data_IF_639914704516
#
_entry.id   IF_639914704516
#
_cell.length_a   1.000
_cell.length_b   1.000
_cell.length_c   1.000
_cell.angle_alpha   90.00
_cell.angle_beta   90.00
_cell.angle_gamma   90.00
#
_symmetry.space_group_name_H-M   'P 1'
#
loop_
_entity.id
_entity.type
_entity.pdbx_description
1 polymer ?
#
# COMPACT_ATOMS: atom_id res chain seq x y z
N UNK A 1 3.96 23.17 -28.65
CA UNK A 1 3.33 22.18 -29.21
C UNK A 1 2.21 21.80 -28.60
N UNK A 2 1.48 21.55 -28.52
CA UNK A 2 0.19 21.22 -27.07
C UNK A 2 0.58 19.82 -26.48
N UNK A 3 0.33 19.80 -25.24
CA UNK A 3 0.76 19.05 -24.37
C UNK A 3 -0.15 18.76 -23.34
N UNK A 4 -0.62 16.78 -23.24
CA UNK A 4 -1.77 16.51 -21.94
C UNK A 4 -0.75 15.96 -21.20
N UNK A 5 -0.92 15.71 -20.04
CA UNK A 5 -0.55 14.85 -19.04
C UNK A 5 -1.86 14.09 -18.35
N UNK A 6 -1.83 12.75 -18.67
CA UNK A 6 -3.01 11.68 -17.66
C UNK A 6 -2.07 11.05 -16.40
N UNK A 7 -3.04 11.44 -15.30
CA UNK A 7 -2.26 10.99 -13.99
C UNK A 7 -3.36 9.88 -13.86
N UNK A 8 -3.25 8.73 -13.74
CA UNK A 8 -3.26 7.42 -12.62
C UNK A 8 -2.71 7.18 -11.87
N UNK A 9 -2.84 6.57 -10.76
CA UNK A 9 -2.43 5.90 -9.37
C UNK A 9 -3.28 4.12 -9.05
N UNK A 10 -2.44 3.98 -7.99
CA UNK A 10 -3.13 2.52 -7.25
C UNK A 10 -4.07 1.57 -8.07
N UNK A 11 -3.36 1.61 -9.27
CA UNK A 11 -3.61 0.16 -10.09
C UNK A 11 -3.69 -1.31 -8.89
N UNK A 12 -2.58 -1.27 -8.20
CA UNK A 12 -2.47 -2.39 -7.36
C UNK A 12 -2.79 -3.85 -8.25
N UNK A 13 -1.31 -3.64 -9.62
CA UNK A 13 -1.71 -4.69 -10.30
C UNK A 13 -0.84 -6.62 -9.52
N UNK A 14 -1.76 -7.32 -9.33
CA UNK A 14 -0.74 -8.34 -8.57
C UNK A 14 -0.53 -9.65 -9.43
N UNK A 15 0.29 -10.42 -9.22
CA UNK A 15 0.13 -11.87 -9.63
C UNK A 15 -1.03 -12.64 -9.99
N UNK A 16 -2.17 -12.09 -10.21
CA UNK A 16 -3.71 -13.09 -10.60
C UNK A 16 -4.10 -14.15 -10.14
N UNK A 17 -3.65 -14.27 -9.01
CA UNK A 17 -4.38 -15.08 -7.60
C UNK A 17 -4.49 -14.67 -6.68
N UNK A 18 -4.74 -13.55 -6.64
CA UNK A 18 -4.55 -12.89 -4.87
C UNK A 18 -6.25 -12.10 -5.30
N UNK A 19 -6.75 -12.46 -3.87
CA UNK A 19 -7.84 -11.38 -3.55
C UNK A 19 -7.85 -9.94 -3.26
N UNK A 20 -6.78 -9.77 -3.19
CA UNK A 20 -6.39 -8.36 -3.19
C UNK A 20 -5.99 -7.47 -4.48
N UNK A 21 -6.80 -8.01 -5.55
CA UNK A 21 -6.26 -7.73 -6.74
C UNK A 21 -7.47 -5.96 -7.16
N UNK A 22 -6.39 -5.08 -7.11
CA UNK A 22 -7.03 -4.10 -7.63
C UNK A 22 -7.74 -3.49 -8.95
N UNK A 23 -6.84 -4.45 -9.88
CA UNK A 23 -7.01 -4.36 -11.46
C UNK A 23 -7.80 -5.02 -11.94
N UNK A 24 -8.75 -5.13 -12.64
CA UNK A 24 -9.85 -5.84 -12.87
C UNK A 24 -10.24 -5.80 -14.69
N UNK A 25 -11.12 -6.26 -15.11
CA UNK A 25 -11.83 -6.21 -16.51
C UNK A 25 -11.83 -4.82 -16.57
N UNK A 26 -12.83 -3.97 -15.80
CA UNK A 26 -13.37 -2.60 -15.44
C UNK A 26 -12.16 -1.83 -15.50
N UNK A 27 -11.23 -1.86 -14.74
CA UNK A 27 -10.08 -0.79 -14.53
C UNK A 27 -9.38 -1.24 -15.97
N UNK A 28 -8.86 -2.29 -16.55
CA UNK A 28 -8.16 -2.63 -18.12
C UNK A 28 -8.86 -1.78 -18.89
N UNK A 29 -10.71 -1.78 -19.39
CA UNK A 29 -11.44 -1.28 -19.84
C UNK A 29 -11.27 0.23 -19.96
N UNK A 30 -11.27 0.62 -18.36
CA UNK A 30 -11.15 2.41 -18.50
C UNK A 30 -9.48 2.81 -18.55
N UNK A 31 -8.55 2.04 -18.62
CA UNK A 31 -7.34 2.47 -19.19
C UNK A 31 -6.93 2.92 -20.30
N UNK A 32 -7.59 1.43 -21.39
CA UNK A 32 -8.04 1.56 -22.60
C UNK A 32 -8.43 2.69 -23.60
N UNK A 33 -9.28 3.08 -22.47
CA UNK A 33 -10.32 4.11 -22.79
C UNK A 33 -9.70 5.24 -22.82
N UNK A 34 -9.38 5.53 -21.42
CA UNK A 34 -8.33 6.80 -20.99
C UNK A 34 -7.44 6.82 -22.73
N UNK A 35 -6.65 6.14 -22.40
CA UNK A 35 -5.07 5.65 -23.37
C UNK A 35 -5.20 6.15 -25.03
N UNK A 36 -6.97 5.99 -25.12
CA UNK A 36 -7.60 5.84 -26.55
C UNK A 36 -8.01 7.76 -26.75
N UNK A 37 -8.80 8.28 -25.75
CA UNK A 37 -9.14 9.39 -25.04
C UNK A 37 -8.37 10.57 -25.47
N UNK A 38 -7.08 10.70 -25.59
CA UNK A 38 -6.01 11.11 -26.40
C UNK A 38 -5.79 11.05 -27.70
N UNK A 39 -6.43 10.70 -28.55
CA UNK A 39 -6.14 10.08 -29.96
C UNK A 39 -6.82 11.57 -30.72
N UNK A 40 -7.12 11.87 -32.19
CA UNK A 40 -7.76 12.80 -33.30
C UNK A 40 -9.24 12.19 -33.16
N UNK A 41 -9.82 13.31 -32.72
CA UNK A 41 -11.23 12.96 -32.72
C UNK A 41 -12.10 12.77 -31.69
N UNK A 42 -11.27 12.27 -30.21
CA UNK A 42 -11.50 11.35 -28.85
C UNK A 42 -11.71 13.06 -28.04
N UNK A 43 -12.25 12.84 -27.29
CA UNK A 43 -12.91 13.99 -25.65
C UNK A 43 -11.89 15.16 -25.34
N UNK A 44 -11.04 14.56 -25.29
CA UNK A 44 -9.33 15.00 -24.72
C UNK A 44 -8.88 16.11 -26.13
N UNK A 45 -9.31 15.44 -27.20
CA UNK A 45 -8.74 16.26 -28.41
C UNK A 45 -7.09 15.73 -29.24
N UNK A 46 -6.30 16.35 -30.24
CA UNK A 46 -5.15 15.80 -30.08
C UNK A 46 -4.43 16.69 -29.56
N UNK A 47 -3.05 16.23 -29.06
CA UNK A 47 -1.71 17.10 -28.77
C UNK A 47 -1.00 16.01 -29.25
N UNK A 48 0.23 17.19 -29.35
CA UNK A 48 1.71 16.69 -29.98
C UNK A 48 2.18 15.42 -29.27
N UNK A 49 2.47 16.19 -27.86
CA UNK A 49 3.12 15.33 -26.51
C UNK A 49 1.97 14.95 -25.68
N UNK A 50 1.52 13.63 -25.55
CA UNK A 50 0.78 13.20 -24.55
C UNK A 50 1.52 12.20 -23.46
N UNK A 51 1.41 12.32 -22.11
CA UNK A 51 2.52 11.45 -20.97
C UNK A 51 1.48 11.23 -20.55
N UNK A 52 1.43 9.45 -20.17
CA UNK A 52 0.65 8.84 -19.14
C UNK A 52 2.03 8.94 -17.83
N UNK A 53 1.45 9.34 -17.13
CA UNK A 53 2.00 9.60 -15.42
C UNK A 53 1.42 8.31 -14.53
N UNK A 54 1.99 7.49 -13.93
CA UNK A 54 1.42 6.59 -12.97
C UNK A 54 1.96 6.81 -11.91
N UNK A 55 1.31 7.35 -10.90
CA UNK A 55 1.66 7.98 -9.52
C UNK A 55 1.77 6.87 -8.60
N UNK A 56 2.68 6.05 -8.59
CA UNK A 56 2.76 4.84 -7.55
C UNK A 56 1.95 4.00 -7.81
N UNK A 57 2.14 2.63 -6.89
CA UNK A 57 1.12 1.54 -6.76
C UNK A 57 1.13 0.89 -8.15
N UNK A 58 1.39 1.18 -9.10
CA UNK A 58 0.92 0.68 -10.29
C UNK A 58 0.63 -0.87 -10.12
N UNK A 59 2.16 -1.67 -9.47
CA UNK A 59 2.18 -2.89 -9.17
C UNK A 59 2.12 -2.94 -7.52
N UNK A 60 1.57 -4.32 -7.07
CA UNK A 60 1.29 -4.82 -6.07
C UNK A 60 2.54 -5.54 -5.41
N UNK A 61 4.22 -5.41 -5.54
CA UNK A 61 4.64 -6.43 -4.96
C UNK A 61 4.41 -6.80 -3.36
N UNK A 62 3.72 -6.37 -2.77
CA UNK A 62 3.32 -6.79 -1.39
C UNK A 62 2.55 -7.73 -1.50
N UNK A 63 1.41 -7.39 -2.13
CA UNK A 63 0.52 -9.05 -2.08
C UNK A 63 0.79 -9.91 -3.09
N UNK A 64 1.91 -9.87 -3.56
CA UNK A 64 2.58 -10.83 -4.84
C UNK A 64 3.49 -12.16 -3.92
N UNK A 65 2.88 -13.07 -4.04
CA UNK A 65 3.80 -14.04 -3.63
C UNK A 65 5.45 -13.87 -4.18
N UNK A 66 6.33 -14.42 -3.89
CA UNK A 66 6.65 -14.66 -2.88
C UNK A 66 6.57 -13.52 -1.54
N UNK A 67 5.55 -14.10 -0.88
CA UNK A 67 5.72 -13.20 0.57
C UNK A 67 6.60 -13.23 1.52
N UNK A 68 7.40 -11.87 1.83
CA UNK A 68 8.67 -11.85 2.38
C UNK A 68 8.80 -11.15 3.23
N UNK A 69 8.98 -12.08 4.78
CA UNK A 69 8.88 -11.00 5.54
C UNK A 69 9.92 -10.99 6.88
N UNK A 70 11.15 -10.41 5.43
CA UNK A 70 12.49 -10.25 6.13
C UNK A 70 12.47 -8.41 6.37
N UNK A 71 11.46 -7.58 5.88
CA UNK A 71 11.22 -6.37 6.11
C UNK A 71 12.27 -5.47 4.62
N UNK A 72 12.42 -6.74 4.21
CA UNK A 72 13.48 -5.84 2.97
C UNK A 72 12.85 -6.43 1.26
N UNK A 73 12.84 -5.59 0.24
CA UNK A 73 12.92 -6.42 -1.14
C UNK A 73 14.77 -6.61 -1.53
N UNK A 74 14.28 -7.87 -2.39
CA UNK A 74 16.01 -7.27 -3.29
C UNK A 74 15.91 -8.08 -4.93
N UNK A 75 16.79 -7.91 -5.52
CA UNK A 75 16.37 -8.08 -6.70
C UNK A 75 15.74 -9.65 -7.34
N UNK A 76 16.36 -10.46 -7.32
CA UNK A 76 15.78 -11.93 -7.24
C UNK A 76 14.49 -12.16 -7.39
N UNK A 77 14.10 -11.44 -5.85
CA UNK A 77 12.46 -11.43 -5.29
C UNK A 77 11.45 -10.89 -5.74
N UNK A 78 11.94 -9.42 -6.35
CA UNK A 78 11.49 -8.39 -7.29
C UNK A 78 10.90 -9.05 -8.45
N UNK A 79 11.86 -9.28 -9.27
CA UNK A 79 11.89 -10.35 -10.71
C UNK A 79 11.09 -11.32 -10.51
N UNK A 80 11.39 -12.36 -9.24
CA UNK A 80 10.12 -13.03 -9.38
C UNK A 80 8.57 -12.73 -9.41
N UNK A 81 8.38 -12.12 -8.38
CA UNK A 81 6.95 -11.13 -8.51
C UNK A 81 6.70 -10.52 -9.48
N UNK A 82 7.67 -9.74 -10.37
CA UNK A 82 7.32 -9.19 -11.39
C UNK A 82 6.81 -9.94 -12.82
N UNK A 83 7.68 -11.07 -12.82
CA UNK A 83 7.13 -12.38 -13.67
C UNK A 83 5.72 -12.70 -13.67
N UNK A 84 5.08 -12.73 -12.59
CA UNK A 84 3.86 -13.40 -12.34
C UNK A 84 3.19 -12.35 -12.27
N UNK A 85 2.83 -10.78 -12.46
CA UNK A 85 2.20 -9.85 -12.69
C UNK A 85 2.50 -10.02 -13.92
N UNK A 86 3.33 -9.78 -14.49
CA UNK A 86 3.78 -9.47 -16.39
C UNK A 86 2.85 -10.66 -16.90
N UNK A 87 2.68 -12.25 -16.29
CA UNK A 87 1.58 -13.23 -16.81
C UNK A 87 0.48 -12.99 -16.50
N UNK A 88 0.20 -12.18 -15.53
CA UNK A 88 -1.25 -11.90 -15.27
C UNK A 88 -2.29 -11.32 -16.03
N UNK A 89 -1.09 -9.87 -16.13
CA UNK A 89 -1.69 -8.86 -16.36
C UNK A 89 -1.19 -8.40 -18.31
N UNK A 90 -1.14 -9.44 -18.74
CA UNK A 90 -0.89 -9.10 -20.56
C UNK A 90 -1.68 -8.47 -20.98
N UNK A 91 -3.14 -7.56 -20.69
CA UNK A 91 -3.48 -6.48 -21.57
C UNK A 91 -3.12 -5.13 -20.93
N UNK A 92 -2.61 -5.30 -19.68
CA UNK A 92 -1.96 -3.96 -19.09
C UNK A 92 -1.21 -3.18 -20.32
N UNK A 93 0.04 -4.60 -20.36
CA UNK A 93 1.14 -4.17 -20.84
C UNK A 93 1.11 -3.94 -22.21
N UNK A 94 0.37 -4.50 -22.81
CA UNK A 94 -0.41 -4.35 -24.47
C UNK A 94 -0.89 -3.20 -24.66
N UNK A 95 -1.42 -2.20 -23.50
CA UNK A 95 -2.40 -1.25 -23.72
C UNK A 95 -0.75 -0.28 -23.69
N UNK A 96 -0.40 -0.33 -22.66
CA UNK A 96 1.37 0.71 -22.84
C UNK A 96 2.41 0.76 -24.13
N UNK A 97 1.99 -0.56 -24.54
CA UNK A 97 2.93 -0.77 -25.62
C UNK A 97 2.44 -0.18 -27.09
N UNK A 98 1.03 -0.37 -27.53
CA UNK A 98 0.44 0.26 -28.19
C UNK A 98 0.39 2.04 -28.39
N UNK A 99 0.54 2.52 -26.58
CA UNK A 99 0.50 3.53 -26.63
C UNK A 99 1.60 4.39 -26.83
N UNK A 100 2.95 3.81 -26.25
CA UNK A 100 4.31 4.05 -26.41
C UNK A 100 4.72 4.12 -28.37
N UNK A 101 4.15 3.36 -28.97
CA UNK A 101 4.27 3.25 -30.24
C UNK A 101 3.66 4.86 -31.45
N UNK A 102 3.29 5.06 -30.64
CA UNK A 102 2.49 6.54 -31.14
C UNK A 102 3.39 7.40 -30.96
N UNK A 103 3.38 8.57 -32.30
CA UNK A 103 4.59 9.35 -31.98
C UNK A 103 3.96 10.55 -30.92
N UNK A 104 5.28 10.51 -29.91
CA UNK A 104 4.75 11.63 -29.13
C UNK A 104 4.38 11.36 -27.72
N UNK A 105 4.24 10.04 -27.26
CA UNK A 105 3.53 9.42 -26.32
C UNK A 105 5.21 8.97 -25.27
N UNK A 106 4.14 9.03 -24.18
CA UNK A 106 5.49 8.90 -23.13
C UNK A 106 5.09 8.26 -21.70
N UNK A 107 5.32 7.80 -20.94
CA UNK A 107 5.17 6.58 -20.14
C UNK A 107 5.74 7.06 -18.71
N UNK A 108 5.51 7.87 -17.56
CA UNK A 108 6.36 7.87 -16.22
C UNK A 108 5.88 6.98 -15.57
N UNK A 109 6.80 6.88 -14.87
CA UNK A 109 6.52 6.04 -13.35
C UNK A 109 7.23 6.52 -12.38
N UNK A 110 5.92 6.58 -11.31
CA UNK A 110 6.60 7.51 -10.26
C UNK A 110 6.47 6.62 -9.16
N UNK A 111 7.38 5.94 -8.27
CA UNK A 111 7.05 4.87 -7.60
C UNK A 111 6.76 5.19 -6.42
N UNK A 112 5.74 4.40 -5.67
CA UNK A 112 4.85 4.11 -4.30
C UNK A 112 5.09 3.45 -3.21
N UNK A 113 4.97 2.72 -2.38
CA UNK A 113 4.96 1.89 -1.54
C UNK A 113 4.66 0.28 -1.75
N UNK A 114 3.68 0.08 -2.66
CA UNK A 114 3.77 -0.58 -2.94
C UNK A 114 4.49 -1.49 -4.16
N UNK A 115 5.33 -0.62 -4.51
CA UNK A 115 6.44 -1.07 -6.10
C UNK A 115 7.38 -0.19 -5.42
N UNK A 116 8.14 -0.26 -4.41
CA UNK A 116 9.62 0.24 -4.58
C UNK A 116 10.25 -0.66 -4.70
N UNK A 117 10.11 -1.71 -5.75
CA UNK A 117 11.22 -2.25 -6.41
C UNK A 117 11.43 -1.71 -8.02
N UNK A 118 10.22 -1.05 -8.11
CA UNK A 118 10.92 0.27 -9.50
C UNK A 118 11.85 1.06 -9.27
N UNK A 119 12.62 1.17 -7.98
CA UNK A 119 13.84 1.35 -8.10
C UNK A 119 15.33 0.83 -8.31
N UNK A 120 14.66 -0.75 -8.79
CA UNK A 120 15.86 -1.50 -9.13
C UNK A 120 16.32 -1.18 -10.55
N UNK A 121 17.11 -1.43 -11.07
CA UNK A 121 17.34 -1.45 -12.79
C UNK A 121 17.14 -2.60 -13.38
N UNK A 122 17.06 -3.34 -12.40
CA UNK A 122 16.49 -4.84 -13.66
C UNK A 122 15.53 -4.50 -13.60
N UNK A 123 14.63 -4.32 -12.72
CA UNK A 123 12.74 -4.58 -12.54
C UNK A 123 12.75 -3.20 -13.70
N UNK A 124 13.19 -2.00 -13.89
CA UNK A 124 12.93 -1.00 -14.97
C UNK A 124 13.22 -1.70 -16.05
N UNK A 125 14.36 -2.60 -16.60
CA UNK A 125 14.81 -2.87 -18.02
C UNK A 125 13.87 -4.31 -18.25
N UNK A 126 13.56 -4.88 -16.82
CA UNK A 126 12.31 -5.95 -17.84
C UNK A 126 11.01 -5.35 -18.01
N UNK A 127 10.42 -4.15 -17.50
CA UNK A 127 9.68 -3.53 -17.49
C UNK A 127 9.31 -2.89 -19.12
N UNK A 128 10.78 -2.30 -19.09
CA UNK A 128 10.83 -1.71 -21.28
C UNK A 128 11.15 -3.13 -21.72
N UNK A 129 11.61 -4.24 -21.31
CA UNK A 129 11.14 -4.91 -22.21
C UNK A 129 10.29 -6.09 -22.82
N UNK A 130 9.23 -5.66 -21.59
CA UNK A 130 8.22 -6.21 -21.71
C UNK A 130 7.15 -5.63 -22.35
N UNK A 131 6.97 -3.99 -22.00
CA UNK A 131 6.11 -2.96 -22.96
C UNK A 131 6.82 -3.00 -24.30
N UNK A 132 8.27 -3.75 -24.45
CA UNK A 132 9.00 -3.50 -26.58
C UNK A 132 9.61 -2.90 -25.90
N UNK A 133 10.21 -1.70 -25.35
CA UNK A 133 11.36 -0.71 -26.10
C UNK A 133 12.67 -1.27 -25.73
N UNK A 134 13.57 -0.72 -25.97
CA UNK A 134 14.93 -0.44 -25.65
C UNK A 134 14.87 0.07 -24.07
N UNK A 135 15.89 -0.21 -23.66
CA UNK A 135 16.64 -0.44 -22.33
C UNK A 135 16.80 1.22 -21.88
N UNK A 136 17.06 1.72 -22.94
CA UNK A 136 17.67 3.43 -22.87
C UNK A 136 16.53 4.35 -23.95
N UNK A 137 15.41 3.47 -23.96
CA UNK A 137 14.34 4.67 -24.67
C UNK A 137 13.86 5.73 -23.86
N UNK A 138 14.01 7.07 -24.05
CA UNK A 138 13.59 8.06 -23.02
C UNK A 138 12.23 8.42 -23.32
N UNK A 139 11.32 7.67 -23.95
CA UNK A 139 9.51 7.48 -23.79
C UNK A 139 9.25 7.06 -22.64
N UNK A 140 9.91 5.78 -21.96
CA UNK A 140 9.58 5.09 -20.83
C UNK A 140 10.46 6.14 -19.65
N UNK A 141 9.80 6.67 -18.54
CA UNK A 141 11.11 7.12 -17.78
C UNK A 141 10.18 6.49 -16.44
N UNK A 142 11.18 6.30 -15.38
CA UNK A 142 11.18 5.91 -13.83
C UNK A 142 11.75 6.92 -13.12
N UNK A 143 10.65 8.21 -12.67
CA UNK A 143 11.18 8.68 -11.83
C UNK A 143 12.02 8.77 -10.86
N UNK A 144 12.94 8.89 -10.83
CA UNK A 144 14.97 8.27 -9.42
C UNK A 144 13.91 9.15 -8.02
N UNK A 145 13.33 10.40 -8.29
CA UNK A 145 13.18 11.36 -7.21
C UNK A 145 11.86 11.27 -6.49
N UNK A 146 11.25 11.36 -5.50
CA UNK A 146 10.30 10.99 -4.89
C UNK A 146 9.22 12.16 -5.36
N UNK A 147 9.21 13.08 -5.68
CA UNK A 147 8.36 13.76 -6.92
C UNK A 147 8.85 13.91 -8.29
N UNK A 148 7.64 14.20 -9.24
CA UNK A 148 7.98 14.77 -10.10
C UNK A 148 7.39 15.81 -10.37
N UNK A 149 7.99 16.33 -11.48
CA UNK A 149 7.25 17.91 -12.01
C UNK A 149 7.24 17.77 -13.50
N UNK A 150 6.28 17.96 -13.76
CA UNK A 150 6.05 17.21 -15.48
C UNK A 150 5.70 19.05 -16.31
N UNK A 151 6.15 19.68 -15.64
CA UNK A 151 5.15 21.29 -15.85
C UNK A 151 5.70 22.26 -14.45
N UNK A 152 6.15 23.68 -14.77
CA UNK A 152 6.54 24.46 -13.75
C UNK A 152 5.46 24.44 -12.88
N UNK A 153 4.41 24.30 -12.96
CA UNK A 153 3.22 24.49 -11.44
C UNK A 153 2.66 23.40 -11.63
N UNK A 154 3.22 22.08 -11.71
CA UNK A 154 2.59 20.71 -11.49
C UNK A 154 3.59 19.95 -10.67
N UNK A 155 3.19 19.82 -9.74
CA UNK A 155 3.96 19.21 -8.77
C UNK A 155 3.51 17.57 -8.29
N UNK A 156 3.84 16.23 -8.43
CA UNK A 156 3.09 15.00 -8.41
C UNK A 156 4.18 14.34 -7.33
N UNK A 157 3.39 14.06 -6.11
CA UNK A 157 3.87 12.38 -5.66
C UNK A 157 3.17 11.59 -5.40
N UNK A 158 3.24 10.90 -5.34
CA UNK A 158 2.42 9.24 -4.40
C UNK A 158 1.27 9.42 -3.29
N UNK A 159 2.32 10.39 -2.44
CA UNK A 159 1.73 10.48 -1.23
C UNK A 159 2.08 9.91 0.00
N UNK A 160 2.32 8.41 0.23
CA UNK A 160 2.77 7.39 1.27
C UNK A 160 3.68 8.26 2.18
N UNK A 161 4.35 9.47 1.55
CA UNK A 161 5.34 10.04 2.90
C UNK A 161 4.59 11.46 3.39
N UNK A 162 3.13 11.18 3.33
CA UNK A 162 2.54 11.86 4.42
C UNK A 162 1.22 10.90 5.69
N UNK A 163 1.83 9.55 4.96
CA UNK A 163 1.38 8.42 5.75
C UNK A 163 2.52 8.16 7.34
N UNK A 164 2.23 7.97 8.44
CA UNK A 164 3.08 7.77 9.86
C UNK A 164 3.37 6.30 9.41
N UNK A 165 2.87 5.61 8.69
CA UNK A 165 3.33 3.79 8.86
C UNK A 165 4.33 4.13 7.37
N UNK A 166 4.15 4.60 6.33
CA UNK A 166 4.87 4.77 5.12
C UNK A 166 5.41 5.85 4.76
N UNK A 167 5.54 6.51 5.85
CA UNK A 167 6.53 8.04 6.03
C UNK A 167 8.49 8.15 5.02
N UNK A 168 8.92 7.16 5.89
CA UNK A 168 10.46 6.82 5.74
C UNK A 168 10.54 5.43 5.02
N UNK A 169 11.14 5.82 4.00
CA UNK A 169 11.91 4.34 3.41
C UNK A 169 13.60 4.65 3.60
N UNK A 170 14.12 3.79 4.19
CA UNK A 170 15.30 4.47 4.70
C UNK A 170 16.47 3.91 3.56
N UNK A 171 17.22 5.12 3.16
CA UNK A 171 18.19 5.23 2.55
C UNK A 171 17.76 4.94 1.22
N UNK A 172 16.76 5.05 0.49
CA UNK A 172 16.17 5.06 -0.95
C UNK A 172 16.49 6.89 -1.39
N UNK A 173 15.86 8.18 -0.46
CA UNK A 173 15.66 9.35 -0.13
C UNK A 173 16.38 10.41 0.40
N UNK A 174 16.56 12.12 -0.09
CA UNK A 174 17.33 12.60 1.15
C UNK A 174 15.83 13.37 1.50
N UNK A 175 16.19 14.26 2.65
CA UNK A 175 14.95 14.79 3.32
C UNK A 175 14.06 15.78 1.71
N UNK A 176 15.16 15.98 0.90
CA UNK A 176 14.69 16.79 -0.46
C UNK A 176 14.10 16.02 -1.36
N UNK A 177 13.51 14.61 -0.97
CA UNK A 177 13.47 13.66 -2.09
C UNK A 177 14.27 13.41 -3.13
N UNK A 178 15.52 13.17 -2.70
CA UNK A 178 16.63 13.18 -3.95
C UNK A 178 16.89 11.85 -3.77
N UNK A 179 17.46 11.04 -5.17
CA UNK A 179 17.85 9.54 -4.76
C UNK A 179 19.03 10.01 -3.89
N UNK A 180 19.12 8.74 -3.11
CA UNK A 180 20.54 8.50 -2.40
C UNK A 180 21.83 7.64 -3.14
N UNK A 181 20.81 6.49 -3.66
CA UNK A 181 21.64 5.31 -4.20
C UNK A 181 20.57 5.54 -6.20
N UNK A 182 21.16 5.13 -7.06
CA UNK A 182 20.35 5.06 -8.09
C UNK A 182 20.09 3.65 -8.64
N UNK A 183 20.66 2.85 -7.94
CA UNK A 183 20.86 1.26 -8.44
C UNK A 183 21.17 0.40 -7.05
N UNK A 184 20.05 0.82 -6.03
CA UNK A 184 20.04 0.20 -5.09
C UNK A 184 19.83 -1.43 -5.29
N UNK A 185 20.83 -2.72 -4.57
CA UNK A 185 20.49 -3.85 -4.81
C UNK A 185 20.10 -4.79 -3.91
N UNK A 186 19.06 -4.12 -2.98
CA UNK A 186 18.52 -4.24 -2.03
C UNK A 186 18.15 -2.51 -1.50
N UNK A 187 16.21 -3.17 -1.10
CA UNK A 187 15.44 -2.08 -0.43
C UNK A 187 14.83 -2.56 1.09
N UNK A 188 15.03 -1.80 1.87
CA UNK A 188 14.32 -2.09 3.44
C UNK A 188 12.85 -1.09 3.32
N UNK A 189 12.06 -1.78 3.48
CA UNK A 189 10.79 -1.60 3.48
C UNK A 189 10.09 -0.78 4.21
N UNK A 190 9.30 0.37 4.17
CA UNK A 190 9.22 1.04 4.85
C UNK A 190 7.72 0.44 6.28
N UNK A 191 7.98 0.94 7.20
CA UNK A 191 7.21 -0.39 8.64
C UNK A 191 5.77 -0.26 8.22
N UNK A 192 5.23 0.13 7.47
CA UNK A 192 3.70 0.27 7.53
C UNK A 192 3.94 -0.96 6.42
N UNK A 193 4.44 -0.81 5.41
CA UNK A 193 4.41 -2.11 4.23
C UNK A 193 5.15 -3.36 4.78
N UNK A 194 6.31 -3.25 5.41
CA UNK A 194 6.70 -4.64 6.50
C UNK A 194 5.53 -5.31 7.08
N UNK A 195 5.10 -4.35 8.19
CA UNK A 195 3.31 -4.54 8.88
C UNK A 195 2.80 -5.52 8.21
N UNK A 196 2.25 -4.99 7.11
CA UNK A 196 1.22 -5.23 6.22
C UNK A 196 2.15 -6.82 5.57
N UNK A 197 3.11 -7.32 5.44
CA UNK A 197 3.55 -8.36 5.00
C UNK A 197 3.65 -9.40 6.27
N UNK A 198 4.03 -9.15 6.78
CA UNK A 198 4.14 -9.90 8.29
C UNK A 198 3.23 -10.12 9.06
N UNK A 199 2.56 -9.14 9.24
CA UNK A 199 1.55 -9.36 10.34
C UNK A 199 -0.17 -9.34 9.78
N UNK A 200 -0.19 -8.16 9.16
CA UNK A 200 -1.58 -8.09 9.11
C UNK A 200 -2.29 -9.03 7.32
N UNK A 201 -1.22 -8.99 6.73
CA UNK A 201 -1.48 -9.70 5.12
C UNK A 201 -2.58 -11.47 5.04
N UNK A 202 -2.41 -11.78 6.03
CA UNK A 202 -3.47 -12.66 6.89
C UNK A 202 -4.44 -12.36 6.51
N UNK A 203 -5.25 -11.16 7.76
CA UNK A 203 -6.25 -10.34 7.54
C UNK A 203 -6.85 -10.10 6.37
N UNK A 204 -5.50 -9.24 5.30
CA UNK A 204 -6.40 -8.71 4.03
C UNK A 204 -6.69 -10.04 3.24
N UNK A 205 -6.03 -11.48 3.11
CA UNK A 205 -6.83 -12.32 2.47
C UNK A 205 -8.02 -12.83 2.68
N UNK A 206 -8.21 -13.45 4.46
CA UNK A 206 -9.50 -13.97 4.43
C UNK A 206 -10.47 -12.68 4.66
N UNK A 207 -10.21 -11.69 4.99
CA UNK A 207 -10.81 -10.59 5.21
C UNK A 207 -11.10 -8.97 4.10
N UNK A 208 -10.67 -9.78 3.06
CA UNK A 208 -9.92 -8.35 1.83
C UNK A 208 -11.14 -7.56 1.99
N UNK A 209 -12.70 -7.15 2.14
CA UNK A 209 -13.80 -6.87 2.26
C UNK A 209 -13.67 -5.59 3.57
N UNK A 210 -12.36 -5.51 4.29
CA UNK A 210 -11.91 -4.68 5.56
C UNK A 210 -11.74 -3.31 4.96
N UNK A 211 -10.45 -3.39 3.52
CA UNK A 211 -10.72 -2.17 2.85
C UNK A 211 -11.19 -1.29 2.10
N UNK A 212 -12.79 -2.04 2.00
CA UNK A 212 -13.70 -1.38 1.28
C UNK A 212 -14.94 -0.92 2.35
N UNK A 213 -14.96 -0.75 3.23
CA UNK A 213 -15.87 -0.20 4.00
C UNK A 213 -15.88 1.53 4.19
N UNK A 214 -17.19 1.93 3.72
CA UNK A 214 -17.71 3.25 3.16
C UNK A 214 -18.65 3.68 4.62
N UNK A 215 -18.29 4.38 6.08
CA UNK A 215 -16.54 4.82 5.66
C UNK A 215 -15.72 3.98 6.44
N UNK A 216 -14.67 4.18 6.37
CA UNK A 216 -13.25 3.31 5.98
C UNK A 216 -13.34 2.78 8.12
N UNK A 217 -13.34 1.26 8.30
CA UNK A 217 -13.54 0.76 9.27
C UNK A 217 -11.83 1.00 9.93
N UNK A 218 -11.80 1.19 11.06
CA UNK A 218 -10.24 1.37 12.28
C UNK A 218 -9.98 0.58 12.46
N UNK A 219 -8.94 0.28 12.68
CA UNK A 219 -8.15 -0.60 13.01
C UNK A 219 -9.15 -1.32 14.67
N UNK A 220 -9.63 -0.63 15.87
CA UNK A 220 -10.01 -1.06 17.26
C UNK A 220 -11.07 -1.48 16.43
N UNK A 221 -12.05 -1.39 15.85
CA UNK A 221 -13.40 -1.77 15.37
C UNK A 221 -12.94 -3.31 14.77
N UNK A 222 -11.95 -2.92 13.70
CA UNK A 222 -11.52 -4.26 12.71
C UNK A 222 -10.95 -5.28 14.23
N UNK A 223 -10.53 -5.05 15.09
CA UNK A 223 -9.72 -5.97 16.02
C UNK A 223 -10.73 -6.52 16.46
N UNK A 224 -11.74 -5.62 17.60
CA UNK A 224 -13.00 -5.94 18.06
C UNK A 224 -13.79 -6.92 16.98
N UNK A 225 -14.16 -6.95 16.03
CA UNK A 225 -15.05 -7.62 15.00
C UNK A 225 -14.22 -8.97 14.98
N UNK A 226 -12.79 -8.88 14.68
CA UNK A 226 -12.03 -10.41 15.00
C UNK A 226 -11.92 -10.85 15.81
N UNK A 227 -11.89 -10.45 17.16
CA UNK A 227 -11.96 -10.55 18.17
C UNK A 227 -13.36 -12.01 18.61
N UNK A 228 -14.67 -12.18 17.55
CA UNK A 228 -15.79 -12.69 17.40
C UNK A 228 -15.50 -12.91 16.36
N UNK A 229 -15.05 -13.08 15.60
CA UNK A 229 -15.25 -13.83 14.15
C UNK A 229 -13.89 -14.95 13.56
N UNK A 230 -12.71 -14.60 14.09
CA UNK A 230 -11.70 -15.09 14.24
C UNK A 230 -10.72 -14.61 15.24
N UNK A 231 -10.80 -15.35 16.30
CA UNK A 231 -9.80 -14.98 17.74
C UNK A 231 -8.26 -15.58 17.02
N UNK A 232 -8.64 -16.52 16.68
CA UNK A 232 -7.48 -16.91 15.99
C UNK A 232 -6.58 -16.51 14.89
N UNK A 233 -6.93 -15.53 14.17
CA UNK A 233 -5.92 -14.58 13.63
C UNK A 233 -5.69 -13.49 14.40
N UNK A 234 -6.19 -12.72 15.41
CA UNK A 234 -5.94 -11.81 16.23
C UNK A 234 -4.65 -12.32 17.00
N UNK A 235 -4.60 -13.67 17.48
CA UNK A 235 -3.70 -14.36 18.01
C UNK A 235 -2.50 -14.36 17.12
N UNK A 236 -2.40 -14.54 16.29
CA UNK A 236 -1.95 -14.90 14.85
C UNK A 236 -1.12 -13.39 14.74
N UNK A 237 -1.89 -12.22 14.31
CA UNK A 237 -0.77 -11.23 14.03
C UNK A 237 -0.90 -10.64 15.30
N UNK A 238 -1.12 -10.84 16.49
CA UNK A 238 -0.65 -9.59 18.09
C UNK A 238 0.77 -10.61 17.87
N UNK A 239 0.86 -11.81 18.09
CA UNK A 239 2.45 -12.83 17.98
C UNK A 239 2.73 -12.12 16.62
N UNK A 240 2.83 -11.66 15.59
CA UNK A 240 3.81 -11.52 14.99
C UNK A 240 3.68 -9.95 14.53
N UNK A 241 3.18 -9.11 15.05
CA UNK A 241 3.02 -8.07 15.67
C UNK A 241 4.37 -7.52 16.58
N UNK A 242 4.35 -8.57 17.38
CA UNK A 242 5.13 -8.26 18.72
C UNK A 242 6.75 -8.73 18.35
N UNK A 243 7.10 -9.24 17.50
CA UNK A 243 8.36 -9.90 16.87
C UNK A 243 8.75 -8.40 15.99
N UNK A 244 7.90 -7.37 15.58
CA UNK A 244 8.56 -6.84 14.76
C UNK A 244 9.63 -5.28 15.44
N UNK A 245 8.74 -5.33 16.82
CA UNK A 245 9.38 -4.47 18.05
C UNK A 245 10.26 -4.34 18.14
N UNK A 246 11.38 -3.02 18.58
CA UNK A 246 12.63 -2.85 18.93
C UNK A 246 12.67 -3.80 19.80
N UNK A 247 12.37 -4.19 20.41
CA UNK A 247 12.99 -5.28 21.88
C UNK A 247 11.41 -6.49 21.80
N UNK A 248 12.14 -7.69 20.63
CA UNK A 248 10.68 -8.17 20.53
C UNK A 248 10.28 -8.95 21.63
N UNK A 249 8.96 -9.10 21.96
CA UNK A 249 8.46 -9.70 23.33
C UNK A 249 7.56 -10.89 22.60
N UNK A 250 7.10 -11.54 23.81
CA UNK A 250 5.74 -12.53 23.77
C UNK A 250 4.58 -11.61 23.12
N UNK A 251 3.59 -11.65 22.66
CA UNK A 251 2.14 -10.99 22.62
C UNK A 251 0.91 -11.84 23.70
N UNK A 252 0.18 -11.44 24.14
CA UNK A 252 -0.80 -11.58 24.89
C UNK A 252 -0.74 -12.26 26.46
N UNK A 253 0.47 -11.53 27.00
CA UNK A 253 1.09 -12.33 27.99
C UNK A 253 -0.14 -11.72 29.42
N UNK A 254 -0.88 -11.15 29.46
CA UNK A 254 -1.71 -11.39 30.77
C UNK A 254 -2.89 -11.90 30.51
N UNK A 255 -3.36 -12.59 29.47
CA UNK A 255 -4.25 -13.72 29.40
C UNK A 255 -3.95 -15.01 29.96
N UNK A 256 -5.09 -15.55 31.10
CA UNK A 256 -4.43 -17.01 31.47
C UNK A 256 -5.32 -18.14 30.48
N UNK A 257 -5.20 -19.06 30.42
CA UNK A 257 -5.58 -20.27 29.55
C UNK A 257 -6.39 -20.58 29.39
N UNK A 258 -7.64 -20.31 28.02
CA UNK A 258 -8.74 -19.78 28.21
C UNK A 258 -9.47 -18.88 27.86
N UNK A 259 -8.80 -17.64 27.96
CA UNK A 259 -9.10 -16.46 28.00
C UNK A 259 -9.19 -15.55 26.73
N UNK A 260 -8.29 -16.40 25.96
CA UNK A 260 -8.24 -16.01 24.71
C UNK A 260 -9.44 -16.04 23.62
N UNK A 261 -10.54 -17.07 24.77
CA UNK A 261 -11.84 -17.44 23.74
C UNK A 261 -12.61 -16.21 23.95
N UNK A 262 -12.50 -15.76 25.06
CA UNK A 262 -13.30 -14.78 25.72
C UNK A 262 -13.24 -13.35 24.38
N UNK A 263 -14.02 -12.86 23.82
CA UNK A 263 -13.82 -11.60 22.81
C UNK A 263 -13.12 -10.32 23.78
N UNK A 264 -14.14 -10.41 24.50
CA UNK A 264 -13.51 -8.75 25.12
C UNK A 264 -12.28 -8.77 26.30
N UNK A 265 -11.65 -9.74 26.39
CA UNK A 265 -10.70 -9.83 26.91
C UNK A 265 -9.28 -9.76 26.24
N UNK A 266 -9.68 -11.08 24.84
CA UNK A 266 -8.83 -11.01 24.01
C UNK A 266 -8.85 -9.14 23.24
N UNK A 267 -9.54 -8.59 23.23
CA UNK A 267 -9.72 -7.36 22.48
C UNK A 267 -8.85 -6.53 23.36
N UNK A 268 -9.20 -6.21 24.85
CA UNK A 268 -8.31 -5.66 25.66
C UNK A 268 -6.86 -5.84 25.57
N UNK A 269 -6.22 -7.44 25.11
CA UNK A 269 -5.04 -7.74 25.30
C UNK A 269 -4.15 -7.47 23.82
N UNK A 270 -4.95 -7.29 23.12
CA UNK A 270 -4.39 -7.46 21.75
C UNK A 270 -4.74 -5.83 21.63
N UNK A 271 -5.03 -5.01 21.87
CA UNK A 271 -5.59 -3.54 21.88
C UNK A 271 -4.15 -2.86 22.35
N UNK A 272 -3.83 -3.36 23.51
CA UNK A 272 -2.64 -3.21 24.30
C UNK A 272 -1.26 -3.40 23.44
N UNK A 273 -1.51 -4.60 23.19
CA UNK A 273 -0.03 -4.92 22.30
C UNK A 273 -0.13 -4.23 21.31
N UNK A 274 -1.33 -4.00 20.61
CA UNK A 274 -0.71 -3.12 19.20
C UNK A 274 -0.75 -1.69 19.59
N UNK A 275 -1.36 -1.23 20.57
CA UNK A 275 -1.06 0.41 21.15
C UNK A 275 0.51 0.54 21.49
N UNK A 276 1.20 -0.38 22.28
CA UNK A 276 2.50 -0.53 22.53
C UNK A 276 3.54 -0.39 21.47
N UNK A 277 3.40 -1.17 20.03
CA UNK A 277 3.75 -1.34 19.10
C UNK A 277 3.59 0.07 18.31
N UNK A 278 2.25 0.39 18.58
CA UNK A 278 2.26 1.73 17.85
C UNK A 278 3.73 3.17 18.72
N UNK A 279 3.35 2.79 19.68
CA UNK A 279 4.59 3.72 20.58
C UNK A 279 6.50 2.90 20.44
N UNK A 280 6.18 1.87 20.26
CA UNK A 280 7.63 1.82 19.69
C UNK A 280 8.10 2.26 18.21
N UNK A 281 7.20 2.42 17.15
CA UNK A 281 7.09 3.06 16.11
C UNK A 281 7.31 4.62 16.32
N UNK A 282 6.51 4.88 17.13
CA UNK A 282 6.95 6.35 17.07
C UNK A 282 8.19 6.62 17.61
N UNK A 283 8.73 5.96 18.46
CA UNK A 283 9.76 6.31 19.54
C UNK A 283 11.22 6.03 18.71
N UNK A 284 10.99 5.44 17.43
CA UNK A 284 12.02 4.57 16.21
C UNK A 284 11.77 6.30 15.41
N UNK A 285 10.96 6.44 14.66
CA UNK A 285 10.05 7.40 13.66
C UNK A 285 10.15 8.97 14.41
N UNK A 286 11.44 9.74 14.62
CA UNK A 286 12.43 10.47 15.34
C UNK A 286 12.14 12.00 14.14
N UNK A 287 12.51 11.77 12.72
CA UNK A 287 11.67 12.40 12.09
C UNK A 287 10.21 12.66 11.53
N UNK A 288 9.56 12.05 12.02
CA UNK A 288 8.21 12.71 11.68
C UNK A 288 6.99 13.99 12.29
N UNK A 289 6.83 14.22 11.34
CA UNK A 289 6.11 15.69 12.01
C UNK A 289 4.72 15.66 11.43
N UNK A 290 3.61 15.29 12.47
CA UNK A 290 2.22 15.06 12.63
C UNK A 290 1.88 16.25 11.86
N UNK A 291 1.41 16.03 10.50
CA UNK A 291 0.64 17.16 10.10
C UNK A 291 -0.49 17.42 10.23
N UNK A 292 -0.86 18.79 11.02
CA UNK A 292 -1.59 19.43 11.41
C UNK A 292 -2.14 18.72 12.36
N UNK A 293 -1.55 19.62 13.62
CA UNK A 293 -2.22 19.62 14.91
C UNK A 293 -3.70 20.02 15.48
N UNK A 294 -4.30 18.93 14.83
CA UNK A 294 -5.77 19.48 15.87
C UNK A 294 -6.06 18.20 16.70
N UNK A 295 -5.84 19.52 17.94
CA UNK A 295 -6.62 19.16 18.99
C UNK A 295 -6.12 17.44 19.28
N UNK A 296 -5.55 16.66 19.47
CA UNK A 296 -4.73 15.61 20.18
C UNK A 296 -5.39 15.07 21.13
N UNK A 297 -5.71 16.02 22.48
CA UNK A 297 -7.02 15.80 23.95
C UNK A 297 -8.22 15.45 23.04
N UNK A 298 -8.79 15.50 21.53
CA UNK A 298 -9.80 15.33 21.42
C UNK A 298 -9.44 14.07 20.70
N UNK A 299 -8.41 13.51 19.74
CA UNK A 299 -8.63 12.62 19.08
C UNK A 299 -8.23 11.66 20.19
N UNK A 300 -7.30 11.45 21.29
CA UNK A 300 -7.20 10.53 22.67
C UNK A 300 -8.43 10.20 23.13
N UNK A 301 -9.16 11.46 23.27
CA UNK A 301 -11.00 11.63 23.64
C UNK A 301 -11.83 10.18 23.06
N UNK A 302 -11.99 10.75 21.66
CA UNK A 302 -12.64 9.70 20.98
C UNK A 302 -12.40 8.17 20.99
N UNK A 303 -10.82 8.22 21.20
CA UNK A 303 -10.52 6.71 20.91
C UNK A 303 -10.29 6.29 22.35
N UNK A 304 -10.35 6.76 23.56
CA UNK A 304 -10.64 6.36 24.17
C UNK A 304 -12.34 5.58 24.94
N UNK A 305 -13.24 6.73 24.67
CA UNK A 305 -14.67 6.43 23.95
C UNK A 305 -15.09 5.32 23.14
N UNK A 306 -14.31 4.96 22.23
CA UNK A 306 -14.84 4.13 21.01
C UNK A 306 -13.97 2.63 21.71
N UNK A 307 -12.62 2.85 22.60
CA UNK A 307 -12.48 1.51 23.16
C UNK A 307 -13.79 1.17 24.08
N UNK A 308 -13.70 2.47 24.99
CA UNK A 308 -15.27 1.94 26.08
C UNK A 308 -16.36 0.83 25.51
N UNK A 309 -16.43 1.63 24.11
CA UNK A 309 -18.02 1.43 23.50
C UNK A 309 -18.04 -0.39 22.88
N UNK A 310 -16.97 -0.59 22.36
CA UNK A 310 -16.29 -1.56 21.90
C UNK A 310 -16.21 -2.65 22.77
N UNK A 311 -15.66 -2.49 23.91
CA UNK A 311 -15.44 -3.42 24.98
C UNK A 311 -17.11 -3.82 25.92
N UNK A 312 -17.77 -2.66 25.85
CA UNK A 312 -19.21 -2.82 26.28
C UNK A 312 -19.72 -3.73 25.27
N UNK A 313 -19.61 -3.55 23.85
CA UNK A 313 -20.41 -4.59 22.75
C UNK A 313 -20.02 -5.71 22.27
N UNK A 314 -18.50 -5.87 22.74
CA UNK A 314 -18.10 -7.29 23.15
C UNK A 314 -18.44 -8.15 24.17
N UNK A 315 -19.61 -7.54 25.09
CA UNK A 315 -20.29 -8.51 26.02
C UNK A 315 -21.92 -9.34 24.99
N UNK A 316 -21.88 -8.23 24.39
CA UNK A 316 -23.29 -8.57 23.60
C UNK A 316 -23.64 -10.03 22.61
N UNK A 317 -24.97 -10.32 22.47
CA UNK A 317 -25.05 -11.58 22.02
C UNK A 317 -24.55 -11.38 20.49
N UNK A 318 -23.87 -12.05 19.38
CA UNK A 318 -23.23 -12.55 18.83
C UNK A 318 -23.21 -11.19 17.41
N UNK A 319 -24.68 -11.69 17.01
CA UNK A 319 -25.70 -10.54 16.32
C UNK A 319 -25.32 -8.89 16.68
N UNK A 320 -26.07 -8.99 17.75
CA UNK A 320 -26.13 -7.20 18.19
C UNK A 320 -24.54 -7.22 18.46
N UNK A 321 -23.36 -7.36 18.72
CA UNK A 321 -22.06 -7.32 19.09
C UNK A 321 -21.97 -7.01 17.89
N UNK A 322 -21.92 -7.80 16.96
CA UNK A 322 -21.79 -7.35 15.12
C UNK A 322 -21.63 -5.86 14.43
N UNK A 323 -23.39 -5.83 15.17
CA UNK A 323 -24.12 -4.64 14.93
C UNK A 323 -23.47 -3.11 15.47
N UNK A 324 -23.08 -3.52 16.79
CA UNK A 324 -22.71 -2.48 17.14
C UNK A 324 -21.34 -1.92 16.82
N UNK A 325 -20.29 -2.79 16.61
CA UNK A 325 -19.19 -3.01 16.17
C UNK A 325 -19.05 -2.21 14.89
N UNK A 326 -20.11 -2.84 13.53
CA UNK A 326 -20.17 -2.06 12.77
C UNK A 326 -20.81 -0.73 12.45
N UNK A 327 -21.51 -0.04 13.42
CA UNK A 327 -22.05 0.89 13.32
C UNK A 327 -21.21 2.19 13.62
N UNK A 328 -20.95 3.10 12.78
CA UNK A 328 -20.02 4.13 13.27
C UNK A 328 -20.57 5.13 14.16
N UNK A 329 -19.69 5.54 15.02
CA UNK A 329 -20.40 6.34 15.90
C UNK A 329 -20.17 8.04 15.47
#
# INVERSE_FOLDING_TARGET
MSSIKLIISDLHLTGGQSVLQGFGDAQQAALEGLTAAASSGEPLGRADDVELIINGDAFDFLATSPYDTRGASDVPTALEKLNKIIAAHGPFFETLRHFIATQGRHVTFITGNHDIELCFEEVRAQLRETIGVAVNDNRIFFCPTRFYRPLPDVYIEHGNHYDFWNHCISDLWDEQGQPLDLRPSTITLPFGSYYWQHAAHSISLEYAYFDHFEPSMNSLRQIALLCLLNPGIVMKTARLTMQILSEPRPALTNLAPGEERIPAKLFEQATIDFADFQQDMMARKKDWIEPGSQDESQAQANTMTEYAILQEALTLPLIEAVAAICTPT
#
